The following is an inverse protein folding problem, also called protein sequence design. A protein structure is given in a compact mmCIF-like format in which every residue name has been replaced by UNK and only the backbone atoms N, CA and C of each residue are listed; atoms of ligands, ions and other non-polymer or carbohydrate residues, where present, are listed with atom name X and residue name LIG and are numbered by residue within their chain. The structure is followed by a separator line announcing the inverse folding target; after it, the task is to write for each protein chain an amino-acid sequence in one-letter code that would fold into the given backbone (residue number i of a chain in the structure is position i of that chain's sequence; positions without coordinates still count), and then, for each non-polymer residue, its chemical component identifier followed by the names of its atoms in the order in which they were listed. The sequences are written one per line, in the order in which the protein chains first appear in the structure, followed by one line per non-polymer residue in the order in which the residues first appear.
data_IF_983069411254
#
_entry.id   IF_983069411254
#
_cell.length_a   1.000
_cell.length_b   1.000
_cell.length_c   1.000
_cell.angle_alpha   90.00
_cell.angle_beta   90.00
_cell.angle_gamma   90.00
#
_symmetry.space_group_name_H-M   'P 1'
#
loop_
_entity.id
_entity.type
_entity.pdbx_description
1 polymer ?
#
# COMPACT_ATOMS: atom_id res chain seq x y z
N UNK A 1 -15.52 1.57 7.50
CA UNK A 1 -15.30 2.73 6.64
C UNK A 1 -15.84 4.02 7.45
N UNK A 2 -14.22 4.41 7.71
CA UNK A 2 -13.59 6.03 7.45
C UNK A 2 -14.13 6.89 6.72
N UNK A 3 -14.50 7.55 6.90
CA UNK A 3 -15.09 8.88 5.96
C UNK A 3 -13.95 10.18 6.35
N UNK A 4 -13.55 10.70 5.81
CA UNK A 4 -12.93 11.95 5.94
C UNK A 4 -13.25 13.17 5.21
N UNK A 5 -13.82 14.29 6.38
CA UNK A 5 -14.12 15.27 5.61
C UNK A 5 -13.00 16.54 5.55
N UNK A 6 -13.28 17.09 4.16
CA UNK A 6 -11.99 17.84 3.40
C UNK A 6 -11.61 17.35 2.42
N UNK A 7 -11.14 18.25 1.30
CA UNK A 7 -10.58 17.92 0.11
C UNK A 7 -9.87 16.36 0.15
N UNK A 8 -9.61 15.49 -0.51
CA UNK A 8 -8.98 14.36 -0.20
C UNK A 8 -7.32 14.41 -0.56
N UNK A 9 -6.67 14.20 0.69
CA UNK A 9 -5.36 14.35 1.03
C UNK A 9 -4.09 13.86 0.10
N UNK A 10 -4.68 13.72 -1.18
CA UNK A 10 -3.73 13.03 -2.43
C UNK A 10 -2.63 13.92 -2.95
N UNK A 11 -1.42 13.53 -2.83
CA UNK A 11 -0.47 14.58 -3.59
C UNK A 11 -0.49 14.72 -4.74
N UNK A 12 -1.37 14.45 -5.43
CA UNK A 12 -1.82 14.49 -6.91
C UNK A 12 -2.81 13.80 -7.77
N UNK A 13 -3.44 14.54 -8.66
CA UNK A 13 -4.95 13.50 -9.01
C UNK A 13 -4.05 12.16 -9.15
N UNK A 14 -5.78 11.17 -9.65
CA UNK A 14 -5.42 9.78 -10.17
C UNK A 14 -4.79 9.42 -11.52
N UNK A 15 -5.22 10.47 -12.26
CA UNK A 15 -5.16 10.30 -13.83
C UNK A 15 -3.42 10.74 -13.96
N UNK A 16 -2.92 11.19 -13.05
CA UNK A 16 -1.70 11.85 -13.10
C UNK A 16 -0.45 11.17 -12.29
N UNK A 17 -0.83 9.53 -12.39
CA UNK A 17 -0.39 8.15 -12.06
C UNK A 17 1.30 8.31 -11.09
N UNK A 18 2.04 9.09 -12.51
CA UNK A 18 3.67 8.87 -12.04
C UNK A 18 3.96 9.78 -11.12
N UNK A 19 3.37 11.50 -11.01
CA UNK A 19 3.57 12.02 -10.16
C UNK A 19 2.90 11.50 -8.74
N UNK A 20 1.57 10.85 -8.89
CA UNK A 20 1.19 10.44 -7.91
C UNK A 20 2.12 9.69 -6.56
N UNK A 21 2.62 8.43 -7.47
CA UNK A 21 3.42 7.76 -7.01
C UNK A 21 4.68 7.86 -6.35
N UNK A 22 5.18 8.86 -6.98
CA UNK A 22 6.14 9.42 -6.74
C UNK A 22 6.61 10.00 -5.25
N UNK A 23 5.46 11.06 -5.38
CA UNK A 23 5.13 11.70 -3.85
C UNK A 23 4.60 10.80 -2.68
N UNK A 24 4.02 10.23 -2.83
CA UNK A 24 3.27 9.23 -2.15
C UNK A 24 4.50 8.47 -1.60
N UNK A 25 5.46 8.53 -1.82
CA UNK A 25 6.81 7.45 -2.11
C UNK A 25 7.91 8.12 -0.90
N UNK A 26 7.91 8.91 -1.25
CA UNK A 26 8.55 10.36 -1.15
C UNK A 26 7.81 10.79 0.39
N UNK A 27 6.68 10.54 0.55
CA UNK A 27 5.86 11.22 1.51
C UNK A 27 6.38 9.82 2.47
N UNK A 28 6.21 8.65 2.18
CA UNK A 28 5.84 7.32 2.75
C UNK A 28 7.36 6.77 3.67
N UNK A 29 8.39 7.54 2.79
CA UNK A 29 9.84 7.10 3.16
C UNK A 29 10.08 7.89 4.79
N UNK A 30 9.46 9.05 4.74
CA UNK A 30 9.40 8.85 6.59
C UNK A 30 9.22 8.26 7.26
N UNK A 31 8.47 7.40 7.14
CA UNK A 31 7.51 6.84 8.56
C UNK A 31 7.84 5.24 7.85
N UNK A 32 8.08 4.97 6.83
CA UNK A 32 8.52 3.31 6.33
C UNK A 32 8.47 3.42 4.67
N UNK A 33 7.93 2.47 4.11
CA UNK A 33 8.19 2.08 2.65
C UNK A 33 6.73 2.09 2.10
N UNK A 34 6.29 2.61 1.03
CA UNK A 34 5.34 2.29 -0.06
C UNK A 34 5.72 1.48 -1.18
N UNK A 35 5.08 0.17 -1.13
CA UNK A 35 5.18 -1.25 -1.55
C UNK A 35 4.40 -1.11 -2.84
N UNK A 36 3.10 -0.85 -3.33
CA UNK A 36 2.11 -0.11 -4.41
C UNK A 36 1.58 0.70 -4.23
N UNK A 37 1.13 1.24 -5.28
CA UNK A 37 0.05 2.34 -5.63
C UNK A 37 -0.70 2.01 -7.14
N UNK A 38 -1.35 1.71 -7.41
CA UNK A 38 -2.49 1.34 -7.87
C UNK A 38 -3.88 1.98 -8.52
N UNK A 39 -4.18 2.10 -9.79
CA UNK A 39 -5.91 3.30 -10.04
C UNK A 39 -6.40 1.47 -10.19
N UNK A 40 -7.19 1.43 -8.60
CA UNK A 40 -8.35 0.25 -8.97
C UNK A 40 -9.64 1.01 -9.40
N UNK A 41 -10.53 -0.21 -9.71
CA UNK A 41 -11.82 0.33 -9.93
C UNK A 41 -12.45 -0.09 -8.93
N UNK A 42 -13.52 0.48 -7.52
CA UNK A 42 -14.26 0.24 -6.81
C UNK A 42 -15.78 0.85 -6.96
N UNK A 43 -16.94 -0.53 -7.37
CA UNK A 43 -17.93 -0.32 -8.48
C UNK A 43 -17.37 0.86 -8.84
N UNK A 44 -18.12 1.60 -9.17
CA UNK A 44 -18.16 2.59 -10.76
C UNK A 44 -16.80 3.20 -10.73
N UNK A 45 -16.38 3.56 -9.79
CA UNK A 45 -15.77 4.72 -9.00
C UNK A 45 -14.15 4.49 -9.26
N UNK A 46 -13.21 5.73 -9.76
CA UNK A 46 -11.52 5.08 -9.72
C UNK A 46 -11.32 5.61 -8.57
N UNK A 47 -10.65 4.75 -7.62
CA UNK A 47 -9.84 4.17 -6.45
C UNK A 47 -8.21 4.56 -6.52
N UNK A 48 -7.06 5.00 -5.74
CA UNK A 48 -6.23 4.24 -5.20
C UNK A 48 -6.06 3.67 -4.44
N UNK A 49 -5.53 2.18 -5.01
CA UNK A 49 -5.36 1.29 -3.56
C UNK A 49 -3.47 1.67 -3.28
N UNK A 50 -3.33 1.52 -2.09
CA UNK A 50 -1.78 1.64 -2.03
C UNK A 50 -1.55 0.56 -0.88
N UNK A 51 -0.24 -0.48 -1.02
CA UNK A 51 0.16 -1.03 -0.07
C UNK A 51 1.21 -0.48 0.61
N UNK A 52 1.68 -0.58 1.96
CA UNK A 52 2.79 0.04 2.29
C UNK A 52 3.24 -0.89 3.82
N UNK A 53 4.22 -0.62 3.85
CA UNK A 53 4.95 -1.35 5.44
C UNK A 53 5.50 -0.28 6.00
N UNK A 54 5.73 -0.10 7.37
CA UNK A 54 5.84 0.32 8.32
C UNK A 54 6.82 0.18 9.64
N UNK A 55 7.62 0.08 11.22
CA UNK A 55 8.16 -0.57 11.38
C UNK A 55 6.85 -0.63 12.54
N UNK A 56 6.91 -1.35 12.98
CA UNK A 56 5.56 -1.77 13.92
C UNK A 56 6.62 -0.98 15.88
N UNK A 57 5.28 -0.55 16.32
CA UNK A 57 5.63 1.07 17.44
C UNK A 57 6.31 -0.19 18.37
N UNK A 58 7.25 0.05 19.25
CA UNK A 58 8.19 -0.76 20.39
C UNK A 58 8.40 -1.69 19.85
N UNK A 59 8.63 -2.24 18.34
CA UNK A 59 9.79 -3.34 17.93
C UNK A 59 10.77 -2.62 17.33
N UNK A 60 11.30 -3.18 17.48
CA UNK A 60 13.20 -3.19 16.81
C UNK A 60 13.20 -3.50 15.57
N UNK A 61 12.61 -4.99 15.00
CA UNK A 61 12.24 -5.27 13.71
C UNK A 61 11.27 -5.82 13.40
N UNK A 62 10.08 -5.63 14.33
CA UNK A 62 8.52 -6.18 13.62
C UNK A 62 8.17 -5.60 12.46
N UNK A 63 7.53 -5.83 11.54
CA UNK A 63 6.52 -4.57 10.33
C UNK A 63 5.54 -4.39 10.96
N UNK A 64 4.77 -3.76 10.13
CA UNK A 64 3.31 -3.64 9.90
C UNK A 64 2.92 -3.21 8.08
N UNK A 65 2.00 -4.22 7.96
CA UNK A 65 1.89 -3.96 6.48
C UNK A 65 0.17 -3.24 6.31
N UNK A 66 0.41 -2.72 5.48
CA UNK A 66 -1.35 -1.32 5.01
C UNK A 66 -1.87 -2.01 3.90
N UNK A 67 -3.01 -2.21 3.87
CA UNK A 67 -3.75 -2.02 2.45
C UNK A 67 -4.42 -1.12 2.67
N UNK A 68 -4.61 0.03 1.65
CA UNK A 68 -5.93 1.08 1.97
C UNK A 68 -6.37 1.19 0.71
N UNK A 69 -7.68 1.52 0.26
CA UNK A 69 -8.14 2.16 -0.84
C UNK A 69 -8.54 3.03 -0.67
N UNK A 70 -8.61 4.55 -1.15
CA UNK A 70 -8.97 5.86 -1.51
C UNK A 70 -10.04 6.08 -2.21
N UNK A 71 -11.11 6.19 -2.21
CA UNK A 71 -12.18 6.65 -3.22
C UNK A 71 -12.36 8.43 -2.92
N UNK A 72 -11.78 9.02 -3.91
CA UNK A 72 -11.39 10.45 -3.93
C UNK A 72 -12.70 11.08 -4.41
N UNK A 73 -13.06 12.08 -3.93
CA UNK A 73 -14.46 13.04 -4.47
C UNK A 73 -13.49 14.69 -4.55
N UNK A 74 -14.35 15.15 -4.75
CA UNK A 74 -14.01 16.46 -4.64
C UNK A 74 -14.05 17.51 -3.08
N UNK A 75 -15.42 17.04 -2.47
CA UNK A 75 -14.80 17.30 -1.14
C UNK A 75 -14.81 16.46 0.20
N UNK A 76 -14.15 14.97 -0.63
CA UNK A 76 -14.51 14.02 0.90
C UNK A 76 -13.75 12.74 -0.05
N UNK A 77 -13.49 12.07 0.89
CA UNK A 77 -12.92 10.38 0.68
C UNK A 77 -13.53 9.53 1.30
N UNK A 78 -13.91 8.36 0.85
CA UNK A 78 -13.79 7.11 1.40
C UNK A 78 -13.05 6.48 1.45
N UNK A 79 -12.64 5.65 2.55
CA UNK A 79 -11.37 5.60 2.91
C UNK A 79 -11.58 3.89 3.91
N UNK A 80 -11.49 2.61 3.27
CA UNK A 80 -11.29 1.43 3.84
C UNK A 80 -9.80 0.76 3.71
N UNK A 81 -9.59 0.02 4.69
CA UNK A 81 -7.91 -0.46 4.97
C UNK A 81 -7.94 -1.55 5.99
N UNK A 82 -6.86 -1.93 5.83
CA UNK A 82 -6.79 -3.42 6.59
C UNK A 82 -5.39 -3.47 7.11
N UNK A 83 -4.92 -3.36 8.69
CA UNK A 83 -3.35 -3.07 9.19
C UNK A 83 -3.46 -4.86 9.38
N UNK A 84 -2.32 -5.69 8.60
CA UNK A 84 -1.64 -6.70 9.00
C UNK A 84 -0.12 -6.48 9.91
N UNK A 85 -0.01 -6.67 11.29
CA UNK A 85 0.89 -6.70 11.82
C UNK A 85 1.90 -8.14 11.88
N UNK A 86 3.09 -7.78 11.39
CA UNK A 86 4.05 -9.00 11.39
C UNK A 86 3.90 -10.02 12.94
N UNK A 87 3.37 -11.00 12.90
CA UNK A 87 2.73 -12.05 14.14
C UNK A 87 4.11 -13.16 14.15
N UNK A 88 4.26 -13.45 15.23
CA UNK A 88 5.24 -14.42 14.97
C UNK A 88 6.49 -14.33 15.13
N UNK A 89 7.64 -15.19 14.13
CA UNK A 89 8.83 -14.76 14.35
C UNK A 89 9.27 -14.16 13.30
N UNK A 90 9.39 -12.48 13.32
CA UNK A 90 9.58 -11.42 11.77
C UNK A 90 10.42 -11.52 11.52
N UNK A 91 10.27 -10.96 10.04
CA UNK A 91 11.73 -11.33 8.80
C UNK A 91 11.90 -12.52 8.20
N UNK A 92 10.90 -13.74 8.15
CA UNK A 92 11.02 -14.88 7.98
C UNK A 92 11.22 -14.75 5.90
N UNK A 93 10.21 -13.82 5.89
CA UNK A 93 9.76 -14.07 4.05
C UNK A 93 11.34 -13.09 3.85
N UNK A 94 11.70 -12.21 3.98
CA UNK A 94 13.01 -11.57 4.33
C UNK A 94 14.29 -12.56 3.75
N UNK A 95 14.21 -13.40 5.33
CA UNK A 95 15.21 -14.30 5.27
C UNK A 95 15.54 -15.26 4.23
N UNK A 96 14.49 -15.83 3.86
CA UNK A 96 14.35 -16.81 2.86
C UNK A 96 14.45 -16.72 1.63
N UNK A 97 13.71 -15.05 1.02
CA UNK A 97 14.20 -14.76 0.11
C UNK A 97 15.43 -14.13 -0.39
N UNK A 98 15.74 -13.56 0.81
CA UNK A 98 17.47 -13.40 0.53
C UNK A 98 18.48 -14.37 0.48
N UNK A 99 17.91 -15.26 1.21
CA UNK A 99 18.80 -16.76 0.95
C UNK A 99 18.80 -17.07 -0.43
N UNK A 100 18.22 -16.92 -1.37
CA UNK A 100 18.22 -16.88 -2.41
C UNK A 100 18.65 -16.43 -3.56
N UNK A 101 19.13 -14.98 -3.28
CA UNK A 101 19.46 -13.87 -4.12
C UNK A 101 21.13 -13.42 -3.44
N UNK A 102 21.24 -12.84 -4.37
CA UNK A 102 23.09 -11.68 -4.17
C UNK A 102 22.17 -10.28 -2.85
N UNK A 103 23.09 -10.26 -2.38
CA UNK A 103 22.63 -8.61 -1.18
C UNK A 103 22.20 -7.82 -2.12
N UNK A 104 22.58 -7.11 -3.35
CA UNK A 104 22.27 -6.14 -3.81
C UNK A 104 21.02 -6.41 -4.81
N UNK A 105 20.24 -7.59 -4.78
CA UNK A 105 19.68 -7.80 -5.50
C UNK A 105 18.01 -7.94 -4.67
N UNK A 106 18.51 -7.95 -3.22
CA UNK A 106 17.36 -8.17 -2.24
C UNK A 106 16.67 -6.56 -1.72
N UNK A 107 17.76 -5.59 -2.24
CA UNK A 107 17.26 -4.07 -2.20
C UNK A 107 17.60 -3.07 -3.38
N UNK A 108 16.66 -3.43 -4.55
CA UNK A 108 16.58 -2.65 -5.61
C UNK A 108 16.27 -1.12 -5.99
N UNK A 109 16.53 -0.29 -6.34
CA UNK A 109 15.72 0.78 -6.05
C UNK A 109 14.84 0.91 -5.96
N UNK A 110 13.42 1.96 -5.29
CA UNK A 110 12.20 2.01 -5.19
C UNK A 110 11.95 2.47 -6.43
N UNK A 111 10.54 1.49 -7.18
CA UNK A 111 10.39 1.83 -8.08
C UNK A 111 9.65 3.06 -8.44
N UNK A 112 8.90 3.77 -7.59
CA UNK A 112 8.13 5.09 -8.25
C UNK A 112 9.35 6.04 -8.22
N UNK A 113 10.70 6.07 -7.00
CA UNK A 113 11.58 7.60 -6.99
C UNK A 113 13.22 6.55 -7.01
N UNK A 114 13.14 6.26 -7.97
CA UNK A 114 14.74 5.48 -7.95
C UNK A 114 15.60 6.36 -7.34
N UNK A 115 16.52 6.44 -6.14
CA UNK A 115 17.44 7.33 -5.26
C UNK A 115 17.00 7.30 -4.08
N UNK A 116 15.65 7.22 -3.90
CA UNK A 116 15.15 7.65 -2.61
C UNK A 116 15.62 6.61 -1.25
N UNK A 117 15.97 7.29 -0.52
CA UNK A 117 16.48 6.81 0.60
C UNK A 117 15.21 7.12 1.98
N UNK A 118 14.93 6.20 2.40
CA UNK A 118 13.34 6.19 3.40
C UNK A 118 13.72 5.35 4.81
N UNK A 119 13.18 5.63 5.78
CA UNK A 119 13.34 4.67 6.92
C UNK A 119 13.19 3.24 7.08
N UNK A 120 12.21 2.98 5.79
CA UNK A 120 12.51 1.48 5.33
C UNK A 120 13.16 1.33 3.70
N UNK A 121 13.64 0.20 3.08
CA UNK A 121 14.40 0.10 1.67
C UNK A 121 13.08 -0.61 1.23
N UNK A 122 11.93 -0.25 0.03
CA UNK A 122 11.83 -1.56 -1.05
C UNK A 122 12.66 -2.60 -0.72
N UNK A 123 12.25 -4.13 -0.88
CA UNK A 123 12.74 -4.92 -1.11
C UNK A 123 12.19 -5.67 -1.62
N UNK A 124 13.24 -7.05 -2.33
CA UNK A 124 12.77 -7.83 -3.37
C UNK A 124 11.43 -8.54 -2.61
N UNK A 125 11.69 -8.85 -1.38
CA UNK A 125 10.59 -9.49 -0.60
C UNK A 125 9.11 -9.67 -1.06
N UNK A 126 8.90 -7.96 -1.46
CA UNK A 126 8.03 -7.33 -1.24
C UNK A 126 7.15 -7.81 -2.52
N UNK A 127 7.84 -8.01 -3.56
CA UNK A 127 6.93 -8.78 -4.67
C UNK A 127 5.72 -9.75 -4.77
N UNK A 128 4.64 -9.39 -5.32
CA UNK A 128 3.43 -9.92 -5.33
C UNK A 128 3.55 -12.14 -5.58
N UNK A 129 4.99 -12.26 -6.51
CA UNK A 129 5.39 -13.73 -6.89
C UNK A 129 5.78 -14.51 -5.75
N UNK A 130 6.34 -13.77 -4.84
CA UNK A 130 6.04 -14.90 -3.03
C UNK A 130 5.24 -15.12 -2.63
N UNK A 131 4.04 -14.62 -2.35
CA UNK A 131 2.79 -14.02 -1.66
C UNK A 131 2.23 -15.73 -1.90
N UNK A 132 2.49 -16.71 -3.14
CA UNK A 132 1.57 -17.46 -2.66
C UNK A 132 2.88 -18.78 -2.04
N UNK A 133 3.99 -18.80 -1.77
CA UNK A 133 4.96 -19.36 -0.89
C UNK A 133 4.74 -18.89 0.60
N UNK A 134 4.07 -17.59 0.92
CA UNK A 134 4.26 -17.10 2.38
C UNK A 134 3.09 -16.57 2.21
N UNK A 135 1.95 -17.78 2.59
CA UNK A 135 0.20 -17.58 2.63
C UNK A 135 0.04 -16.61 4.09
N UNK A 136 0.10 -17.05 5.21
CA UNK A 136 -0.06 -16.03 6.87
C UNK A 136 0.69 -15.09 6.32
N UNK A 137 1.75 -14.60 5.82
CA UNK A 137 2.34 -13.29 5.86
C UNK A 137 1.28 -11.81 5.63
N UNK A 138 1.68 -10.88 6.53
CA UNK A 138 0.75 -9.71 6.63
C UNK A 138 0.57 -9.60 5.29
N UNK A 139 2.45 -9.32 4.56
CA UNK A 139 1.90 -8.25 2.82
C UNK A 139 0.50 -9.04 2.07
N UNK A 140 0.91 -10.57 2.33
CA UNK A 140 0.14 -11.48 1.50
C UNK A 140 -1.70 -11.53 1.76
N UNK A 141 -1.61 -11.40 3.26
CA UNK A 141 -2.88 -11.23 4.11
C UNK A 141 -3.63 -9.92 3.29
N UNK A 142 -2.81 -8.81 3.70
CA UNK A 142 -3.10 -7.53 3.16
C UNK A 142 -4.01 -7.79 1.33
N UNK A 143 -3.04 -8.02 0.65
CA UNK A 143 -3.34 -8.08 -0.49
C UNK A 143 -4.51 -9.02 -1.07
N UNK A 144 -4.52 -10.21 -0.22
CA UNK A 144 -5.48 -10.91 -0.73
C UNK A 144 -7.22 -10.40 0.01
N UNK A 145 -7.09 -9.75 1.02
CA UNK A 145 -8.02 -8.56 1.79
C UNK A 145 -8.95 -7.93 0.62
N UNK A 146 -7.89 -7.16 -0.38
CA UNK A 146 -8.20 -6.22 -1.20
C UNK A 146 -9.25 -7.05 -2.39
N UNK A 147 -8.10 -8.38 -2.30
CA UNK A 147 -8.58 -8.95 -3.84
C UNK A 147 -10.22 -9.53 -3.54
N UNK A 148 -10.38 -9.77 -2.60
CA UNK A 148 -11.59 -10.84 -1.92
C UNK A 148 -12.30 -9.42 -1.91
N UNK A 149 -12.17 -8.45 -1.15
CA UNK A 149 -12.97 -7.09 -0.29
C UNK A 149 -13.65 -6.08 -1.59
N UNK A 150 -12.77 -5.54 -2.39
CA UNK A 150 -12.90 -5.03 -3.58
C UNK A 150 -14.43 -4.95 -4.80
N UNK A 151 -13.99 -6.50 -4.99
CA UNK A 151 -15.02 -6.31 -6.34
C UNK A 151 -16.57 -6.86 -4.98
N UNK A 152 -16.79 -6.79 -3.98
CA UNK A 152 -17.76 -7.10 -3.39
C UNK A 152 -18.33 -4.98 -2.75
N UNK A 153 -17.52 -4.56 -2.41
CA UNK A 153 -18.10 -3.00 -2.12
C UNK A 153 -19.16 -2.58 -3.23
N UNK A 154 -20.01 -1.53 -2.65
CA UNK A 154 -21.12 -1.04 -3.25
C UNK A 154 -21.20 0.64 -2.66
N UNK A 155 -20.58 1.07 -3.77
CA UNK A 155 -20.48 3.04 -3.40
C UNK A 155 -21.99 3.34 -2.97
N UNK A 156 -22.53 4.38 -2.30
CA UNK A 156 -23.42 5.14 -1.74
C UNK A 156 -23.51 5.90 -3.08
N UNK A 157 -25.12 6.40 -4.09
CA UNK A 157 -25.22 6.64 -5.11
C UNK A 157 -25.15 7.92 -4.43
N UNK A 158 -25.20 8.75 -3.63
CA UNK A 158 -24.95 9.87 -3.12
C UNK A 158 -23.75 10.53 -3.07
N UNK A 159 -22.76 9.61 -2.50
CA UNK A 159 -21.48 9.67 -3.04
C UNK A 159 -20.43 9.65 -4.09
N UNK A 160 -21.38 8.69 -4.94
CA UNK A 160 -21.07 8.65 -6.22
C UNK A 160 -21.34 9.66 -7.36
N UNK A 161 -22.64 10.77 -6.86
CA UNK A 161 -22.86 11.76 -7.67
C UNK A 161 -22.04 12.80 -7.49
N UNK A 162 -20.70 12.92 -6.11
CA UNK A 162 -20.35 13.99 -6.17
C UNK A 162 -19.51 14.51 -6.99
N UNK A 163 -18.78 15.75 -7.37
CA UNK A 163 -18.11 16.10 -7.99
C UNK A 163 -16.59 15.12 -7.84
N UNK A 164 -15.84 15.02 -9.86
CA UNK A 164 -14.51 14.44 -9.38
C UNK A 164 -13.56 14.99 -8.53
N UNK A 165 -12.45 14.36 -7.87
CA UNK A 165 -11.86 15.06 -7.08
C UNK A 165 -10.56 15.80 -8.18
#
# INVERSE_FOLDING_TARGET
MTYVHGTPDLPARLHDLSRLRRRLAEHHARTGCLIEAFVVWVDSLPALLRVEKTRMPGSPVGLVFAASIVVPRDRCSAVFQIICPETGAPGVREAVVGSRVRPAEMYPPHPYAPGLRGRLPYTLSDDIRYDEAFPDHPLTRARRWIADTVPQVRVDPSFAALPEF
#
